data_IF_719452099622
#
_entry.id   IF_719452099622
#
_cell.length_a   1.000
_cell.length_b   1.000
_cell.length_c   1.000
_cell.angle_alpha   90.00
_cell.angle_beta   90.00
_cell.angle_gamma   90.00
#
_symmetry.space_group_name_H-M   'P 1'
#
loop_
_entity.id
_entity.type
_entity.pdbx_description
1 polymer ?
#
# COMPACT_ATOMS: atom_id res chain seq x y z
N UNK A 1 21.34 -97.75 56.84
CA UNK A 1 20.74 -97.01 57.55
C UNK A 1 21.86 -95.51 57.45
N UNK A 2 21.34 -94.10 57.28
CA UNK A 2 22.36 -93.01 58.01
C UNK A 2 23.02 -92.39 56.84
N UNK A 3 22.87 -90.89 56.40
CA UNK A 3 23.73 -89.65 55.91
C UNK A 3 24.38 -90.20 54.54
N UNK A 4 24.60 -89.26 53.63
CA UNK A 4 24.91 -87.46 54.20
C UNK A 4 25.16 -87.04 52.55
N UNK A 5 24.67 -85.56 52.27
CA UNK A 5 25.66 -85.02 51.26
C UNK A 5 25.69 -85.14 49.47
N UNK A 6 26.01 -84.26 48.72
CA UNK A 6 25.38 -82.92 48.05
C UNK A 6 25.80 -82.47 47.26
N UNK A 7 25.61 -81.57 46.73
CA UNK A 7 26.33 -80.14 46.14
C UNK A 7 26.80 -80.53 44.81
N UNK A 8 26.26 -79.80 43.62
CA UNK A 8 26.23 -78.55 43.28
C UNK A 8 25.78 -78.22 41.24
N UNK A 9 25.66 -76.70 40.95
CA UNK A 9 25.30 -76.25 40.07
C UNK A 9 25.38 -76.34 38.92
N UNK A 10 23.99 -75.95 37.68
CA UNK A 10 24.47 -75.37 36.82
C UNK A 10 24.78 -76.13 35.22
N UNK A 11 23.37 -76.33 34.16
CA UNK A 11 23.76 -75.91 32.94
C UNK A 11 22.19 -75.84 32.46
N UNK A 12 21.48 -74.54 31.88
CA UNK A 12 21.92 -73.73 30.65
C UNK A 12 21.21 -74.99 29.25
N UNK A 13 19.77 -73.90 29.14
CA UNK A 13 19.23 -74.37 27.67
C UNK A 13 17.66 -74.55 27.23
N UNK A 14 16.54 -74.44 27.60
CA UNK A 14 16.12 -74.46 26.37
C UNK A 14 14.37 -73.25 26.57
N UNK A 15 14.48 -72.89 25.32
CA UNK A 15 13.21 -72.18 24.59
C UNK A 15 12.06 -72.39 24.64
N UNK A 16 10.92 -71.44 24.34
CA UNK A 16 9.92 -71.47 23.71
C UNK A 16 8.54 -71.59 25.34
N UNK A 17 7.54 -70.51 25.25
CA UNK A 17 6.35 -70.13 24.85
C UNK A 17 5.56 -69.26 24.84
N UNK A 18 5.07 -68.40 23.96
CA UNK A 18 3.39 -67.85 23.91
C UNK A 18 2.74 -67.61 25.24
N UNK A 19 2.31 -66.27 25.58
CA UNK A 19 0.92 -65.32 25.11
C UNK A 19 1.00 -63.88 26.30
N UNK A 20 0.31 -63.31 25.55
CA UNK A 20 -0.76 -62.57 25.86
C UNK A 20 -0.65 -61.65 27.17
N UNK A 21 -0.72 -60.05 28.11
CA UNK A 21 -2.33 -59.32 27.20
C UNK A 21 -1.96 -57.91 27.61
N UNK A 22 -2.40 -57.15 26.72
CA UNK A 22 -2.73 -55.76 27.31
C UNK A 22 -1.94 -54.85 28.81
N UNK A 23 -1.72 -53.64 28.59
CA UNK A 23 -2.29 -52.37 29.15
C UNK A 23 -0.87 -51.57 29.37
N UNK A 24 -1.11 -50.01 28.44
CA UNK A 24 -0.26 -49.34 28.84
C UNK A 24 0.03 -48.59 30.21
N UNK A 25 0.65 -47.80 30.52
CA UNK A 25 0.86 -46.18 30.20
C UNK A 25 1.86 -45.51 30.23
N UNK A 26 2.45 -44.86 29.86
CA UNK A 26 3.53 -43.96 30.20
C UNK A 26 4.71 -44.03 30.41
N UNK A 27 5.80 -44.15 30.01
CA UNK A 27 7.52 -43.42 30.55
C UNK A 27 8.13 -43.14 28.74
N UNK A 28 8.25 -41.80 28.59
CA UNK A 28 10.23 -41.25 29.02
C UNK A 28 11.04 -42.21 27.82
N UNK A 29 12.14 -41.76 27.92
CA UNK A 29 12.83 -40.48 26.82
C UNK A 29 13.40 -40.16 26.23
N UNK A 30 13.28 -39.21 25.42
CA UNK A 30 14.44 -38.04 25.14
C UNK A 30 15.53 -38.73 23.81
N UNK A 31 15.73 -37.49 22.97
CA UNK A 31 16.76 -36.99 22.46
C UNK A 31 16.49 -35.71 21.37
N UNK A 32 16.00 -35.08 22.24
CA UNK A 32 16.82 -33.75 22.16
C UNK A 32 17.20 -33.06 20.69
N UNK A 33 15.85 -31.83 20.27
CA UNK A 33 16.38 -31.08 19.49
C UNK A 33 15.29 -29.59 20.36
N UNK A 34 15.86 -29.35 20.93
CA UNK A 34 15.36 -28.04 21.82
C UNK A 34 16.13 -26.68 20.86
N UNK A 35 15.72 -26.42 20.55
CA UNK A 35 16.08 -24.52 19.98
C UNK A 35 14.59 -23.83 19.96
N UNK A 36 14.14 -22.97 20.69
CA UNK A 36 13.53 -21.77 20.68
C UNK A 36 13.37 -21.13 19.34
N UNK A 37 12.32 -21.75 18.51
CA UNK A 37 12.06 -20.73 17.02
C UNK A 37 10.90 -19.99 17.77
N UNK A 38 11.60 -18.67 18.50
CA UNK A 38 11.04 -17.32 17.76
C UNK A 38 10.29 -17.54 16.88
N UNK A 39 9.23 -17.48 16.82
CA UNK A 39 8.76 -17.12 15.12
C UNK A 39 8.48 -16.22 14.98
N UNK A 40 9.68 -15.25 14.18
CA UNK A 40 9.11 -13.87 13.64
C UNK A 40 8.31 -13.97 13.04
N UNK A 41 7.06 -13.68 13.17
CA UNK A 41 5.89 -13.30 12.06
C UNK A 41 6.57 -12.23 11.40
N UNK A 42 6.76 -12.56 9.78
CA UNK A 42 7.01 -11.58 8.61
C UNK A 42 6.06 -10.51 8.67
N UNK A 43 5.83 -9.62 8.33
CA UNK A 43 5.18 -8.58 8.30
C UNK A 43 4.04 -8.96 7.00
N UNK A 44 4.89 -9.46 5.92
CA UNK A 44 3.79 -10.44 4.89
C UNK A 44 3.16 -11.07 5.22
N UNK A 45 2.38 -11.71 6.00
CA UNK A 45 1.61 -12.96 6.63
C UNK A 45 1.06 -12.36 7.38
N UNK A 46 0.78 -11.12 7.80
CA UNK A 46 -1.09 -10.60 8.69
C UNK A 46 -2.39 -10.93 8.44
N UNK A 47 -2.92 -11.72 8.99
CA UNK A 47 -4.21 -12.25 8.69
C UNK A 47 -4.70 -11.18 9.57
N UNK A 48 -5.67 -10.82 9.44
CA UNK A 48 -7.19 -9.69 10.27
C UNK A 48 -8.23 -10.61 11.19
N UNK A 49 -8.25 -11.85 10.49
CA UNK A 49 -9.44 -12.67 10.63
C UNK A 49 -8.64 -13.63 11.86
N UNK A 50 -9.17 -13.68 12.87
CA UNK A 50 -9.28 -14.96 13.74
C UNK A 50 -10.33 -16.05 13.23
N UNK A 51 -10.18 -17.35 13.28
CA UNK A 51 -10.81 -18.34 12.75
C UNK A 51 -12.10 -18.47 14.52
N UNK A 52 -12.85 -17.97 13.77
CA UNK A 52 -14.16 -17.28 15.12
C UNK A 52 -14.52 -18.77 16.02
N UNK A 53 -13.71 -19.69 16.18
CA UNK A 53 -14.46 -21.15 16.63
C UNK A 53 -13.45 -21.60 17.76
N UNK A 54 -12.11 -20.75 17.99
CA UNK A 54 -11.60 -21.56 18.58
C UNK A 54 -11.11 -20.60 19.75
N UNK A 55 -10.91 -21.54 20.86
CA UNK A 55 -10.02 -20.75 22.70
C UNK A 55 -8.67 -20.24 22.18
N UNK A 56 -8.32 -20.57 21.16
CA UNK A 56 -6.82 -20.72 21.64
C UNK A 56 -5.70 -19.58 20.86
N UNK A 57 -5.12 -19.16 22.15
CA UNK A 57 -4.13 -17.65 21.82
C UNK A 57 -3.00 -18.22 20.49
N UNK A 58 -3.01 -19.02 20.07
CA UNK A 58 -2.56 -19.46 18.81
C UNK A 58 -2.39 -19.19 17.38
N UNK A 59 -4.08 -18.85 17.00
CA UNK A 59 -4.76 -18.91 16.03
C UNK A 59 -4.56 -17.75 14.91
N UNK A 60 -3.68 -16.56 15.51
CA UNK A 60 -3.26 -16.17 14.55
C UNK A 60 -2.05 -16.35 13.70
N UNK A 61 -1.22 -17.05 14.61
CA UNK A 61 0.22 -18.36 14.01
C UNK A 61 -0.62 -19.59 12.95
N UNK A 62 -1.69 -19.70 13.34
CA UNK A 62 -2.11 -21.21 12.27
C UNK A 62 -2.27 -20.34 11.27
N UNK A 63 -3.00 -19.86 11.32
CA UNK A 63 -3.77 -18.48 10.01
C UNK A 63 -2.77 -18.16 9.18
N UNK A 64 -1.85 -17.65 9.89
CA UNK A 64 -0.28 -17.20 9.39
C UNK A 64 0.45 -18.04 8.53
N UNK A 65 0.33 -19.27 8.38
CA UNK A 65 1.19 -20.49 8.49
C UNK A 65 0.35 -21.08 6.96
N UNK A 66 -1.20 -20.80 7.25
CA UNK A 66 -1.97 -21.12 6.37
C UNK A 66 -2.06 -20.39 5.11
N UNK A 67 -1.69 -18.81 4.84
CA UNK A 67 -1.91 -17.87 4.49
C UNK A 67 -0.43 -17.87 3.94
N UNK A 68 0.41 -18.59 4.09
CA UNK A 68 1.82 -18.91 3.66
C UNK A 68 1.76 -19.95 2.48
N UNK A 69 1.01 -20.68 3.29
CA UNK A 69 1.20 -21.94 2.26
C UNK A 69 0.22 -21.88 1.20
N UNK A 70 -1.06 -21.07 1.24
CA UNK A 70 -1.98 -20.49 -0.08
C UNK A 70 -0.80 -19.29 -0.72
N UNK A 71 -0.04 -18.80 -0.79
CA UNK A 71 0.77 -17.78 -1.23
C UNK A 71 2.12 -18.66 -1.87
N UNK A 72 2.33 -19.99 -1.59
CA UNK A 72 3.54 -20.42 -2.36
C UNK A 72 2.84 -21.68 -3.18
N UNK A 73 1.74 -21.77 -3.19
CA UNK A 73 0.59 -22.50 -3.64
C UNK A 73 0.35 -21.77 -5.17
N UNK A 74 -0.15 -20.35 -5.03
CA UNK A 74 -0.68 -19.64 -5.87
C UNK A 74 0.30 -19.16 -6.96
N UNK A 75 2.16 -18.87 -5.93
CA UNK A 75 3.40 -18.84 -7.25
C UNK A 75 3.72 -20.09 -7.40
N UNK A 76 3.53 -21.00 -7.10
CA UNK A 76 3.98 -22.57 -7.60
C UNK A 76 2.40 -22.45 -9.14
N UNK A 77 1.56 -22.56 -9.17
CA UNK A 77 0.66 -23.04 -9.96
C UNK A 77 0.95 -21.59 -10.80
N UNK A 78 0.98 -20.17 -10.71
CA UNK A 78 1.38 -19.25 -11.31
C UNK A 78 2.41 -19.54 -12.67
N UNK A 79 3.89 -19.99 -12.01
CA UNK A 79 4.61 -20.99 -12.74
C UNK A 79 4.25 -21.85 -13.80
N UNK A 80 3.88 -22.77 -13.53
CA UNK A 80 2.96 -23.54 -14.10
C UNK A 80 2.24 -23.19 -15.04
N UNK A 81 1.31 -21.39 -15.39
CA UNK A 81 0.29 -21.58 -16.06
C UNK A 81 -0.54 -22.07 -15.66
N UNK A 82 -0.99 -22.38 -14.99
CA UNK A 82 -2.66 -23.09 -13.97
C UNK A 82 -2.68 -21.61 -13.11
N UNK A 83 -3.01 -20.45 -14.16
CA UNK A 83 -3.46 -19.41 -13.91
C UNK A 83 -4.81 -19.41 -12.80
N UNK A 84 -5.79 -20.01 -13.26
CA UNK A 84 -7.12 -20.37 -12.45
C UNK A 84 -7.06 -20.99 -11.07
N UNK A 85 -6.27 -22.05 -10.95
CA UNK A 85 -5.73 -22.07 -9.96
C UNK A 85 -4.39 -21.05 -8.71
N UNK A 86 -3.58 -20.33 -9.52
CA UNK A 86 -3.79 -19.17 -8.84
C UNK A 86 -4.39 -18.71 -8.47
N UNK A 87 -5.44 -17.78 -9.43
CA UNK A 87 -6.35 -16.95 -8.82
C UNK A 87 -7.14 -17.37 -7.18
N UNK A 88 -7.55 -18.34 -7.74
CA UNK A 88 -8.31 -18.82 -6.17
C UNK A 88 -7.04 -19.09 -5.43
N UNK A 89 -6.41 -19.08 -5.12
CA UNK A 89 -5.32 -19.26 -4.15
C UNK A 89 -5.09 -18.01 -3.22
N UNK A 90 -4.85 -16.82 -4.28
CA UNK A 90 -4.65 -15.91 -3.75
C UNK A 90 -6.10 -15.15 -3.23
N UNK A 91 -7.19 -15.05 -4.32
CA UNK A 91 -9.02 -15.05 -3.30
C UNK A 91 -8.61 -15.35 -2.44
N UNK A 92 -8.33 -17.06 -1.92
CA UNK A 92 -8.48 -17.26 -0.64
C UNK A 92 -7.51 -16.92 0.39
N UNK A 93 -6.18 -16.36 0.33
CA UNK A 93 -5.15 -15.89 1.09
C UNK A 93 -5.90 -14.33 1.27
N UNK A 94 -6.59 -13.40 0.63
CA UNK A 94 -7.15 -12.53 0.52
C UNK A 94 -8.84 -12.20 1.38
N UNK A 95 -9.24 -13.38 1.50
CA UNK A 95 -10.59 -13.57 2.42
C UNK A 95 -10.15 -13.88 3.83
N UNK A 96 -8.41 -14.69 3.89
CA UNK A 96 -8.01 -14.34 5.34
C UNK A 96 -7.45 -13.23 5.62
N UNK A 97 -7.57 -12.01 4.66
CA UNK A 97 -6.34 -10.81 5.20
C UNK A 97 -5.60 -10.92 4.89
N UNK A 98 -4.96 -11.23 4.04
CA UNK A 98 -3.68 -11.08 3.05
C UNK A 98 -3.37 -9.62 2.09
N UNK A 99 -3.24 -8.82 2.47
CA UNK A 99 -2.61 -7.70 1.74
C UNK A 99 -1.88 -7.92 0.66
N UNK A 100 -0.52 -8.78 0.83
CA UNK A 100 0.62 -9.12 -0.07
C UNK A 100 -0.56 -10.17 -1.10
N UNK A 101 -1.54 -10.95 -1.00
CA UNK A 101 -2.58 -11.93 -1.92
C UNK A 101 -3.23 -10.78 -2.88
N UNK A 102 -3.73 -9.67 -2.01
CA UNK A 102 -4.48 -8.94 -2.94
C UNK A 102 -4.00 -7.92 -3.89
N UNK A 103 -2.68 -7.51 -3.27
CA UNK A 103 -1.71 -6.66 -3.83
C UNK A 103 -1.28 -7.47 -5.69
N UNK A 104 -1.06 -8.55 -5.26
CA UNK A 104 -0.79 -9.91 -6.34
C UNK A 104 -2.16 -10.00 -7.44
N UNK A 105 -3.35 -9.96 -6.76
CA UNK A 105 -4.40 -10.40 -7.52
C UNK A 105 -4.33 -8.62 -8.24
N UNK A 106 -4.42 -7.65 -7.52
CA UNK A 106 -4.03 -6.35 -8.13
C UNK A 106 -3.18 -6.23 -9.84
N UNK A 107 -2.13 -7.25 -9.45
CA UNK A 107 -0.87 -6.38 -10.54
C UNK A 107 -1.58 -7.64 -11.64
N UNK A 108 -2.31 -9.12 -11.60
CA UNK A 108 -2.53 -9.66 -12.28
C UNK A 108 -3.62 -9.43 -13.68
N UNK A 109 -4.31 -8.62 -12.69
CA UNK A 109 -5.56 -8.03 -13.42
C UNK A 109 -5.44 -6.45 -14.27
N UNK A 110 -4.14 -6.09 -13.47
CA UNK A 110 -3.58 -4.97 -14.38
C UNK A 110 -2.76 -5.25 -15.37
N UNK A 111 -2.12 -6.39 -15.59
CA UNK A 111 -1.22 -6.96 -16.28
C UNK A 111 -1.79 -7.65 -17.89
N UNK A 112 -3.15 -8.66 -16.87
CA UNK A 112 -3.54 -9.35 -17.71
C UNK A 112 -2.60 -10.50 -17.50
N UNK A 113 -3.08 -11.86 -17.63
CA UNK A 113 -2.10 -13.27 -17.73
C UNK A 113 -1.94 -14.05 -19.45
N UNK A 114 -1.42 -12.60 -20.36
CA UNK A 114 -1.76 -13.43 -22.27
C UNK A 114 -2.86 -13.19 -22.29
N UNK A 115 -3.64 -14.28 -23.30
CA UNK A 115 -4.63 -14.27 -23.90
C UNK A 115 -5.34 -15.06 -22.60
N UNK A 116 -5.43 -15.67 -21.19
CA UNK A 116 -6.31 -16.28 -20.55
C UNK A 116 -6.91 -15.33 -19.65
N UNK A 117 -6.36 -14.19 -19.27
CA UNK A 117 -6.94 -13.21 -18.70
C UNK A 117 -6.39 -11.93 -18.93
N UNK A 118 -7.71 -11.36 -19.37
CA UNK A 118 -7.93 -9.95 -20.16
C UNK A 118 -7.67 -9.36 -19.03
N UNK A 119 -6.77 -7.92 -19.35
CA UNK A 119 -6.44 -6.95 -18.60
C UNK A 119 -8.06 -6.56 -18.29
N UNK A 120 -7.81 -5.69 -17.07
CA UNK A 120 -9.49 -5.05 -16.00
C UNK A 120 -9.17 -4.02 -14.92
N UNK A 121 -8.88 -3.28 -15.40
CA UNK A 121 -7.82 -1.95 -14.73
C UNK A 121 -8.94 -1.63 -13.35
N UNK A 122 -10.60 -1.66 -13.68
CA UNK A 122 -11.60 -2.13 -12.76
C UNK A 122 -11.73 -2.96 -11.20
N UNK A 123 -11.51 -3.91 -11.51
CA UNK A 123 -10.83 -5.00 -10.80
C UNK A 123 -9.37 -5.22 -10.14
N UNK A 124 -8.72 -4.38 -11.04
CA UNK A 124 -7.29 -4.53 -10.71
C UNK A 124 -7.09 -3.18 -9.40
N UNK A 125 -7.49 -2.24 -9.47
CA UNK A 125 -7.92 -0.75 -8.85
C UNK A 125 -8.43 -1.74 -7.31
N UNK A 126 -9.85 -2.22 -7.66
CA UNK A 126 -10.28 -2.52 -6.62
C UNK A 126 -9.82 -3.78 -5.19
N UNK A 127 -8.73 -4.56 -6.01
CA UNK A 127 -7.84 -5.30 -4.94
C UNK A 127 -6.60 -4.41 -4.78
N UNK A 128 -6.03 -3.52 -5.32
CA UNK A 128 -4.99 -3.07 -4.71
C UNK A 128 -5.60 -1.96 -3.38
N UNK A 129 -6.85 -1.51 -3.54
CA UNK A 129 -7.55 -0.38 -2.65
C UNK A 129 -7.92 -1.49 -1.46
N UNK A 130 -8.80 -2.98 -1.52
CA UNK A 130 -8.70 -3.33 -0.47
C UNK A 130 -7.24 -4.09 0.44
N UNK A 131 -6.34 -4.46 -1.12
CA UNK A 131 -4.87 -4.33 0.02
C UNK A 131 -4.14 -3.00 0.45
N UNK A 132 -4.49 -1.91 0.08
CA UNK A 132 -4.30 -0.43 1.45
C UNK A 132 -4.96 -0.39 2.15
N UNK A 133 -6.16 -1.07 2.58
CA UNK A 133 -7.14 -1.09 3.28
C UNK A 133 -7.17 -1.88 4.52
N UNK A 134 -6.37 -3.27 4.11
CA UNK A 134 -5.90 -4.44 4.96
C UNK A 134 -4.65 -4.04 5.47
N UNK A 135 -3.87 -3.42 4.71
CA UNK A 135 -2.72 -2.67 5.45
C UNK A 135 -2.93 -1.55 6.81
N UNK A 136 -4.03 -0.87 6.27
CA UNK A 136 -4.15 0.08 7.30
C UNK A 136 -5.09 -0.25 8.54
N UNK A 137 -5.50 -1.71 8.66
CA UNK A 137 -6.22 -2.05 9.37
C UNK A 137 -4.87 -2.79 10.86
N UNK A 138 -3.59 -2.66 9.66
CA UNK A 138 -2.31 -3.26 10.94
C UNK A 138 -1.80 -2.17 11.91
N UNK A 139 -2.78 -2.41 13.32
CA UNK A 139 -2.03 -1.18 14.57
C UNK A 139 -0.34 -1.13 13.71
N UNK A 140 0.12 0.25 13.73
CA UNK A 140 1.49 0.70 14.14
C UNK A 140 1.58 0.85 15.43
N UNK A 141 2.58 0.06 15.91
CA UNK A 141 2.86 -0.32 17.54
C UNK A 141 4.91 -0.46 17.16
N UNK A 142 5.47 -0.99 18.18
CA UNK A 142 6.77 -1.42 18.10
C UNK A 142 6.85 -2.61 17.39
N UNK A 143 6.09 -3.34 17.87
CA UNK A 143 5.93 -4.65 17.44
C UNK A 143 5.51 -5.13 16.05
N UNK A 144 4.87 -4.23 15.47
CA UNK A 144 3.81 -4.39 14.53
C UNK A 144 4.28 -2.79 13.36
N UNK A 145 4.39 -2.84 12.38
CA UNK A 145 4.67 -1.86 11.33
C UNK A 145 4.18 -2.17 10.17
N UNK A 146 3.72 -1.59 8.77
CA UNK A 146 3.49 -1.06 7.71
C UNK A 146 4.97 -2.05 7.16
N UNK A 147 4.48 -3.11 6.00
CA UNK A 147 5.46 -2.98 4.85
C UNK A 147 5.53 -2.44 4.06
N UNK A 148 6.27 -1.21 4.23
CA UNK A 148 6.58 -0.30 3.17
C UNK A 148 6.93 -0.81 1.64
N UNK A 149 7.65 -1.78 1.61
CA UNK A 149 7.55 -2.49 0.26
C UNK A 149 6.60 -2.94 -0.42
N UNK A 150 5.72 -3.16 0.22
CA UNK A 150 4.38 -3.61 0.18
C UNK A 150 3.38 -2.83 -0.36
N UNK A 151 3.26 -1.57 0.10
CA UNK A 151 2.58 -0.47 0.06
C UNK A 151 3.13 0.11 -0.84
N UNK A 152 4.51 0.78 -0.91
CA UNK A 152 4.85 1.13 -2.42
C UNK A 152 4.73 0.19 -4.09
N UNK A 153 4.71 -1.22 -3.65
CA UNK A 153 4.24 -1.92 -4.62
C UNK A 153 2.78 -1.72 -5.41
N UNK A 154 2.03 -1.44 -4.32
CA UNK A 154 0.30 -1.29 -3.97
C UNK A 154 0.15 0.06 -4.63
N UNK A 155 1.16 1.13 -4.34
CA UNK A 155 0.73 2.92 -4.54
C UNK A 155 1.51 2.89 -5.92
N UNK A 156 2.45 1.89 -6.61
CA UNK A 156 2.95 2.07 -8.16
C UNK A 156 1.87 1.75 -8.71
N UNK A 157 1.39 0.19 -8.55
CA UNK A 157 -0.18 -0.01 -9.04
C UNK A 157 -0.87 1.26 -9.44
N UNK A 158 -1.38 1.31 -8.78
CA UNK A 158 -2.71 2.60 -8.19
C UNK A 158 -1.99 3.72 -9.07
N UNK A 159 -0.88 4.07 -9.33
CA UNK A 159 -0.46 5.28 -10.17
C UNK A 159 -0.31 4.97 -11.27
N UNK A 160 0.51 3.94 -11.49
CA UNK A 160 -0.04 3.71 -13.49
C UNK A 160 -1.04 3.34 -13.72
N UNK A 161 -2.31 3.12 -12.96
CA UNK A 161 -4.00 2.72 -13.13
C UNK A 161 -4.29 4.21 -13.57
N UNK A 162 -3.64 5.18 -12.70
CA UNK A 162 -4.67 6.58 -12.68
C UNK A 162 -3.72 7.25 -13.87
N UNK A 163 -2.66 7.26 -14.27
CA UNK A 163 -1.70 8.17 -15.27
C UNK A 163 -1.84 7.04 -16.59
N UNK A 164 -2.93 6.14 -17.12
CA UNK A 164 -3.27 5.45 -17.76
C UNK A 164 -4.90 6.02 -18.38
N UNK A 165 -5.75 5.83 -17.13
CA UNK A 165 -7.36 6.49 -17.14
C UNK A 165 -7.18 7.76 -17.65
N UNK A 166 -6.30 8.63 -17.06
CA UNK A 166 -5.80 9.92 -17.52
C UNK A 166 -5.94 10.12 -18.82
N UNK A 167 -5.05 9.19 -19.73
CA UNK A 167 -4.88 9.30 -20.91
C UNK A 167 -6.37 9.02 -21.97
N UNK A 168 -7.21 8.33 -21.10
CA UNK A 168 -8.57 8.07 -21.83
C UNK A 168 -9.89 8.66 -21.18
N UNK A 169 -10.18 10.44 -21.58
CA UNK A 169 -10.11 11.31 -20.91
C UNK A 169 -12.37 11.02 -20.70
N UNK A 170 -12.50 10.32 -21.73
CA UNK A 170 -14.02 10.02 -21.84
C UNK A 170 -15.08 8.59 -21.46
N UNK A 171 -13.94 8.17 -20.02
CA UNK A 171 -14.51 6.57 -19.64
C UNK A 171 -14.18 6.27 -18.62
N UNK A 172 -13.41 7.44 -17.77
CA UNK A 172 -12.84 7.33 -16.54
C UNK A 172 -13.85 7.27 -15.39
N UNK A 173 -13.49 6.35 -14.76
CA UNK A 173 -14.78 5.87 -13.59
C UNK A 173 -14.35 6.53 -12.18
N UNK A 174 -14.68 7.37 -12.14
CA UNK A 174 -14.78 9.09 -11.00
C UNK A 174 -14.64 8.27 -10.36
N UNK A 175 -15.55 7.20 -9.65
CA UNK A 175 -15.89 6.51 -8.80
C UNK A 175 -14.34 6.26 -8.02
N UNK A 176 -13.99 5.23 -8.92
CA UNK A 176 -12.76 4.41 -8.09
C UNK A 176 -11.69 5.89 -8.35
N UNK A 177 -11.62 6.28 -8.75
CA UNK A 177 -10.44 7.21 -8.68
C UNK A 177 -10.42 8.41 -7.21
N UNK A 178 -11.91 8.63 -6.91
CA UNK A 178 -12.50 9.59 -5.74
C UNK A 178 -12.24 8.37 -4.80
N UNK A 179 -12.24 7.13 -4.63
CA UNK A 179 -12.06 6.25 -3.79
C UNK A 179 -10.73 6.04 -3.42
N UNK A 180 -10.00 6.20 -4.54
CA UNK A 180 -8.65 5.37 -4.18
C UNK A 180 -7.98 6.88 -3.68
N UNK A 181 -8.13 8.13 -3.92
CA UNK A 181 -7.78 9.59 -3.35
C UNK A 181 -8.28 9.64 -2.47
N UNK A 182 -9.11 8.79 -1.69
CA UNK A 182 -9.22 8.58 0.05
C UNK A 182 -8.73 7.72 0.51
N UNK A 183 -8.41 7.08 0.10
CA UNK A 183 -7.71 5.85 0.25
C UNK A 183 -6.15 6.46 0.56
N UNK A 184 -5.48 6.59 -0.28
CA UNK A 184 -4.16 7.45 -0.31
C UNK A 184 -3.78 8.29 0.36
N UNK A 185 -4.76 9.46 1.36
CA UNK A 185 -5.11 10.69 1.51
C UNK A 185 -4.51 9.53 3.10
N UNK A 186 -5.18 8.61 3.68
CA UNK A 186 -5.22 8.14 4.84
C UNK A 186 -3.71 7.80 4.81
N UNK A 187 -3.36 6.96 3.98
CA UNK A 187 -2.10 6.29 3.98
C UNK A 187 -0.71 7.86 3.91
N UNK A 188 -1.31 8.56 4.02
CA UNK A 188 0.32 9.87 3.30
C UNK A 188 -0.08 10.42 4.92
N UNK A 189 -0.98 10.53 4.98
CA UNK A 189 -1.47 11.17 6.48
C UNK A 189 -0.60 10.31 7.97
N UNK A 190 -0.94 8.68 7.94
CA UNK A 190 0.03 8.26 8.52
C UNK A 190 1.20 8.16 8.60
N UNK A 191 1.96 8.11 7.32
CA UNK A 191 3.41 8.22 6.94
C UNK A 191 3.87 9.72 7.50
N UNK A 192 2.79 11.00 7.58
CA UNK A 192 3.40 11.98 7.72
C UNK A 192 3.48 11.88 9.68
N UNK A 193 2.66 10.83 10.45
CA UNK A 193 2.86 11.26 11.65
C UNK A 193 4.27 11.22 12.08
N UNK A 194 4.62 11.88 13.10
CA UNK A 194 6.04 12.33 13.59
C UNK A 194 6.50 10.23 14.22
N UNK A 195 5.15 10.17 15.28
CA UNK A 195 5.08 8.75 15.98
C UNK A 195 5.78 7.72 14.55
N UNK A 196 5.36 7.77 13.67
CA UNK A 196 5.38 6.75 12.74
C UNK A 196 6.94 6.96 11.80
N UNK A 197 7.15 7.79 11.73
CA UNK A 197 8.50 8.45 11.56
C UNK A 197 9.39 7.85 12.27
N UNK A 198 9.27 8.04 13.70
CA UNK A 198 10.61 7.69 14.25
C UNK A 198 10.55 6.36 14.85
N UNK A 199 10.04 5.69 14.33
CA UNK A 199 10.03 3.83 14.21
C UNK A 199 10.65 3.65 12.94
N UNK A 200 11.01 4.09 11.91
CA UNK A 200 11.47 4.04 10.63
C UNK A 200 13.15 3.66 10.49
N UNK A 201 13.53 2.83 9.69
CA UNK A 201 14.86 2.70 9.96
C UNK A 201 15.44 3.64 8.24
N UNK A 202 16.50 3.62 7.68
CA UNK A 202 17.08 4.09 7.05
C UNK A 202 16.08 3.49 5.67
N UNK A 203 16.19 2.33 5.30
CA UNK A 203 15.84 2.07 4.12
C UNK A 203 13.87 2.22 3.94
N UNK A 204 13.94 2.41 5.09
CA UNK A 204 12.22 2.30 5.56
C UNK A 204 11.93 4.17 4.98
N UNK A 205 12.59 4.65 5.53
CA UNK A 205 12.84 6.26 5.30
C UNK A 205 12.49 6.64 4.08
N UNK A 206 13.23 6.09 3.10
CA UNK A 206 13.21 5.92 1.67
C UNK A 206 12.05 5.52 1.08
N UNK A 207 11.55 4.36 1.55
CA UNK A 207 10.35 4.09 1.02
C UNK A 207 9.45 4.87 1.49
N UNK A 208 9.18 5.46 2.58
CA UNK A 208 8.39 6.43 2.75
C UNK A 208 8.43 7.68 2.00
N UNK A 209 9.46 7.83 1.70
CA UNK A 209 9.39 9.09 0.59
C UNK A 209 9.21 8.68 -0.81
N UNK A 210 9.27 7.62 -1.37
CA UNK A 210 8.95 7.13 -2.61
C UNK A 210 7.05 6.91 -2.24
N UNK A 211 6.96 6.06 -1.49
CA UNK A 211 5.38 6.59 -1.53
C UNK A 211 4.72 7.59 -1.07
N UNK A 212 5.20 8.72 -0.81
CA UNK A 212 4.39 9.67 -0.80
C UNK A 212 5.13 10.98 -1.95
N UNK A 213 6.06 10.75 -2.67
CA UNK A 213 6.25 10.93 -4.12
C UNK A 213 5.04 10.58 -4.79
N UNK A 214 4.46 9.25 -4.95
CA UNK A 214 3.33 8.61 -5.82
C UNK A 214 1.95 8.86 -5.69
N UNK A 215 1.90 9.52 -4.30
CA UNK A 215 0.46 9.76 -3.98
C UNK A 215 0.06 11.13 -3.97
N UNK A 216 1.07 11.86 -3.60
CA UNK A 216 1.47 13.27 -4.31
C UNK A 216 0.60 13.67 -5.71
N UNK A 217 1.76 12.62 -6.44
CA UNK A 217 1.67 12.93 -7.99
C UNK A 217 0.10 12.39 -8.01
N UNK A 218 -0.58 11.12 -7.86
CA UNK A 218 -1.73 10.82 -7.80
C UNK A 218 -2.69 12.08 -7.66
N UNK A 219 -2.38 13.16 -6.39
CA UNK A 219 -3.28 14.06 -6.30
C UNK A 219 -3.50 14.98 -7.71
N UNK A 220 -1.73 15.09 -7.56
CA UNK A 220 -1.72 16.49 -8.37
C UNK A 220 -2.64 15.85 -9.92
N UNK A 221 -2.47 14.83 -10.36
CA UNK A 221 -2.64 14.79 -11.94
C UNK A 221 -4.78 14.66 -11.35
N UNK A 222 -4.88 14.19 -10.23
CA UNK A 222 -6.61 13.60 -10.36
C UNK A 222 -7.04 15.36 -9.96
N UNK A 223 -6.08 16.21 -9.02
CA UNK A 223 -6.91 17.76 -9.24
C UNK A 223 -7.08 18.09 -10.70
N UNK A 224 -5.85 17.84 -11.28
CA UNK A 224 -5.50 18.27 -12.97
C UNK A 224 -6.75 18.05 -13.66
N UNK A 225 -7.31 16.80 -13.74
CA UNK A 225 -8.32 16.80 -14.20
C UNK A 225 -9.44 17.30 -14.25
N UNK A 226 -10.05 17.41 -12.73
CA UNK A 226 -10.71 18.08 -12.20
C UNK A 226 -10.71 19.61 -12.70
N UNK A 227 -9.85 20.40 -13.30
CA UNK A 227 -9.30 21.41 -13.46
C UNK A 227 -9.20 22.89 -12.40
N UNK A 228 -9.13 21.65 -10.93
CA UNK A 228 -8.16 22.52 -9.77
C UNK A 228 -6.71 22.95 -9.93
N UNK A 229 -6.47 24.19 -10.71
CA UNK A 229 -5.27 24.35 -11.40
C UNK A 229 -4.45 24.33 -10.36
N UNK A 230 -4.83 24.89 -8.55
CA UNK A 230 -3.88 25.10 -7.87
C UNK A 230 -3.37 24.17 -6.84
N UNK A 231 -4.72 23.28 -6.29
CA UNK A 231 -4.04 22.30 -5.27
C UNK A 231 -3.34 21.25 -6.33
N UNK A 232 -3.57 21.03 -7.82
CA UNK A 232 -2.94 20.15 -8.68
C UNK A 232 -1.21 21.10 -8.60
N UNK A 233 -1.03 22.09 -8.94
CA UNK A 233 0.32 22.62 -8.49
C UNK A 233 0.55 22.35 -7.31
N UNK A 234 0.28 22.65 -5.95
CA UNK A 234 0.55 22.70 -4.64
C UNK A 234 1.08 21.31 -4.35
N UNK A 235 0.47 20.10 -4.91
CA UNK A 235 0.20 18.41 -4.89
C UNK A 235 2.14 18.32 -5.64
N UNK A 236 2.09 18.55 -7.27
CA UNK A 236 3.65 18.53 -7.55
C UNK A 236 4.73 19.22 -6.60
N UNK A 237 4.04 20.37 -6.52
CA UNK A 237 5.72 21.17 -5.19
C UNK A 237 5.79 20.59 -3.83
N UNK A 238 4.56 19.62 -3.55
CA UNK A 238 4.67 18.75 -2.63
C UNK A 238 6.24 17.14 -3.11
N UNK A 239 5.52 16.98 -4.27
CA UNK A 239 6.11 16.28 -4.89
C UNK A 239 7.62 16.34 -5.18
N UNK A 240 8.16 17.32 -5.53
CA UNK A 240 9.31 18.05 -5.69
C UNK A 240 10.11 18.51 -3.91
N UNK A 241 9.66 18.91 -3.09
CA UNK A 241 9.75 19.53 -2.20
C UNK A 241 10.30 17.89 -1.47
N UNK A 242 9.77 16.48 -1.77
CA UNK A 242 10.02 15.46 -0.91
C UNK A 242 11.58 15.20 -1.67
N UNK A 243 11.55 15.31 -3.21
CA UNK A 243 12.71 15.01 -3.79
C UNK A 243 13.06 13.81 -3.92
N UNK A 244 14.47 13.54 -4.51
CA UNK A 244 14.99 11.96 -5.01
C UNK A 244 15.25 11.47 -4.11
N UNK A 245 14.49 9.94 -3.88
CA UNK A 245 14.95 8.84 -2.65
C UNK A 245 15.63 7.59 -3.01
N UNK A 246 16.08 7.96 -4.58
CA UNK A 246 16.91 6.82 -4.87
C UNK A 246 15.81 5.55 -5.15
N UNK A 247 14.32 6.02 -5.24
CA UNK A 247 14.00 4.72 -6.23
C UNK A 247 13.38 5.07 -7.11
N UNK A 248 13.85 4.13 -8.37
CA UNK A 248 13.78 5.12 -9.81
C UNK A 248 12.43 5.43 -10.19
N UNK A 249 11.08 4.29 -9.92
CA UNK A 249 10.21 5.13 -10.19
C UNK A 249 9.41 6.41 -9.75
N UNK A 250 10.30 6.42 -8.37
CA UNK A 250 9.36 7.88 -7.48
C UNK A 250 11.03 9.04 -8.19
N UNK A 251 11.80 9.02 -8.38
CA UNK A 251 12.96 9.64 -8.93
C UNK A 251 12.57 10.19 -10.35
N UNK A 252 11.65 9.29 -11.07
CA UNK A 252 11.26 9.52 -12.50
C UNK A 252 9.87 10.44 -12.45
N UNK A 253 8.93 10.62 -11.36
CA UNK A 253 7.66 10.94 -10.94
C UNK A 253 8.37 12.40 -10.43
N UNK A 254 9.29 12.48 -9.57
CA UNK A 254 9.99 13.90 -9.08
C UNK A 254 10.20 14.76 -10.37
N UNK A 255 11.29 14.31 -11.60
CA UNK A 255 11.64 14.92 -13.02
C UNK A 255 10.51 15.22 -13.38
N UNK A 256 9.06 14.73 -13.59
CA UNK A 256 7.49 14.39 -14.36
C UNK A 256 6.84 16.05 -13.86
N UNK A 257 7.02 16.00 -12.49
CA UNK A 257 6.44 16.98 -11.85
C UNK A 257 6.94 18.56 -12.19
N UNK A 258 8.07 18.42 -12.00
CA UNK A 258 9.05 19.89 -12.86
C UNK A 258 8.47 19.99 -13.68
N UNK A 259 7.87 19.16 -14.78
CA UNK A 259 7.63 19.97 -16.54
C UNK A 259 6.22 20.20 -16.14
N UNK A 260 5.47 19.40 -15.55
CA UNK A 260 3.89 19.73 -15.13
C UNK A 260 3.94 21.10 -14.38
N UNK A 261 4.71 21.34 -13.40
CA UNK A 261 5.00 22.53 -12.68
C UNK A 261 4.92 23.81 -13.16
N UNK A 262 6.06 23.74 -14.62
CA UNK A 262 6.31 25.03 -15.50
C UNK A 262 4.93 25.07 -16.47
N UNK A 263 4.22 24.37 -17.01
CA UNK A 263 2.94 23.96 -17.67
C UNK A 263 2.08 24.44 -16.79
N UNK A 264 1.72 23.97 -15.59
CA UNK A 264 0.73 25.25 -14.56
C UNK A 264 1.46 26.63 -14.71
N UNK A 265 2.53 26.96 -14.08
CA UNK A 265 2.53 28.50 -13.98
C UNK A 265 2.63 28.85 -15.07
N UNK A 266 2.96 28.59 -16.56
CA UNK A 266 2.76 29.35 -17.62
C UNK A 266 0.65 29.13 -18.35
N UNK A 267 -0.08 28.49 -17.71
CA UNK A 267 -1.34 28.80 -17.41
C UNK A 267 -2.04 29.58 -16.50
N UNK A 268 -1.18 29.89 -15.26
CA UNK A 268 -1.50 31.29 -14.22
C UNK A 268 -1.37 32.38 -14.66
N UNK A 269 -2.13 33.63 -14.87
CA UNK A 269 -1.72 34.72 -14.89
C UNK A 269 -0.73 35.29 -13.83
N UNK A 270 0.06 36.44 -14.43
CA UNK A 270 1.46 36.88 -13.87
C UNK A 270 1.16 37.40 -12.37
N UNK A 271 -0.41 37.94 -11.97
CA UNK A 271 -0.97 38.09 -10.59
C UNK A 271 -1.76 37.02 -9.98
N UNK A 272 -1.16 36.64 -8.76
CA UNK A 272 -1.63 35.62 -7.94
C UNK A 272 -2.67 36.37 -7.35
N UNK A 273 -2.95 37.39 -6.68
CA UNK A 273 -4.06 37.95 -6.14
C UNK A 273 -4.21 39.61 -5.97
N UNK A 274 -6.01 39.55 -5.91
CA UNK A 274 -6.48 40.81 -6.03
C UNK A 274 -5.79 41.86 -5.30
N UNK A 275 -5.45 42.76 -5.64
CA UNK A 275 -4.58 44.11 -5.44
C UNK A 275 -4.63 44.87 -4.20
N UNK A 276 -6.46 44.71 -4.19
CA UNK A 276 -7.17 45.67 -2.86
C UNK A 276 -7.23 44.89 -1.87
N UNK A 277 -8.01 43.95 -2.22
CA UNK A 277 -8.13 42.23 -0.86
C UNK A 277 -7.64 41.74 -0.26
N UNK A 278 -6.66 41.36 -1.58
CA UNK A 278 -5.15 39.92 -1.34
C UNK A 278 -6.30 38.76 -1.34
N UNK A 279 -7.63 39.29 -2.00
CA UNK A 279 -8.38 37.53 -2.28
C UNK A 279 -7.34 36.69 -3.36
N UNK A 280 -6.94 35.82 -3.22
CA UNK A 280 -6.24 34.68 -3.94
C UNK A 280 -7.11 33.48 -4.38
N UNK A 281 -7.42 33.80 -6.08
CA UNK A 281 -7.99 32.81 -6.40
C UNK A 281 -7.76 31.72 -6.57
N UNK A 282 -9.01 30.66 -6.37
CA UNK A 282 -8.01 28.67 -6.13
C UNK A 282 -8.12 28.05 -7.45
N UNK A 283 -9.10 28.75 -8.58
CA UNK A 283 -9.04 28.08 -10.00
C UNK A 283 -8.89 28.88 -10.83
N UNK A 284 -8.82 27.75 -12.03
CA UNK A 284 -8.70 28.76 -13.63
C UNK A 284 -10.29 29.73 -13.74
N UNK A 285 -11.50 29.53 -13.29
CA UNK A 285 -12.75 30.13 -13.17
C UNK A 285 -12.42 31.55 -12.92
N UNK A 286 -11.98 31.45 -11.14
CA UNK A 286 -12.09 32.51 -10.50
C UNK A 286 -10.67 33.44 -11.36
N UNK A 287 -9.69 32.78 -11.41
CA UNK A 287 -8.82 33.38 -12.34
C UNK A 287 -9.57 34.24 -13.61
N UNK A 288 -10.41 34.01 -14.41
CA UNK A 288 -10.53 34.24 -15.68
C UNK A 288 -11.43 35.51 -14.80
N UNK A 289 -12.38 35.56 -13.93
CA UNK A 289 -12.96 36.66 -13.20
C UNK A 289 -12.00 37.37 -13.12
N UNK A 290 -10.92 37.81 -12.86
CA UNK A 290 -10.26 38.43 -12.16
C UNK A 290 -10.38 39.82 -13.50
N UNK A 291 -10.35 41.19 -13.01
CA UNK A 291 -10.57 42.19 -14.07
C UNK A 291 -9.64 42.41 -14.02
N UNK A 292 -8.83 42.92 -15.14
CA UNK A 292 -7.76 43.98 -15.38
C UNK A 292 -8.16 45.63 -15.03
N UNK A 293 -7.18 46.05 -14.56
CA UNK A 293 -7.14 47.34 -14.19
C UNK A 293 -6.67 47.97 -15.90
N UNK A 294 -7.75 49.06 -16.59
CA UNK A 294 -7.69 49.05 -18.01
C UNK A 294 -6.54 49.93 -18.36
N UNK A 295 -6.08 50.90 -17.19
CA UNK A 295 -5.06 52.19 -17.12
C UNK A 295 -4.02 51.80 -16.99
N UNK A 296 -3.39 50.66 -16.01
CA UNK A 296 -1.68 50.57 -15.68
C UNK A 296 -2.24 49.57 -16.82
N UNK A 297 -2.61 48.07 -17.07
CA UNK A 297 -2.80 46.85 -17.12
C UNK A 297 -1.74 46.01 -15.93
N UNK A 298 -1.40 46.40 -14.87
CA UNK A 298 -0.36 45.79 -14.01
C UNK A 298 -0.82 44.93 -13.29
N UNK A 299 -2.12 45.25 -12.70
CA UNK A 299 -2.61 44.60 -11.31
C UNK A 299 -4.30 44.66 -11.76
N UNK A 300 -5.02 43.24 -10.90
CA UNK A 300 -6.14 42.60 -11.21
C UNK A 300 -6.72 42.60 -10.09
N UNK A 301 -7.96 42.43 -10.25
CA UNK A 301 -8.85 42.84 -9.32
C UNK A 301 -9.80 41.09 -8.88
N UNK A 302 -10.49 41.21 -7.91
CA UNK A 302 -11.56 40.13 -8.30
C UNK A 302 -12.87 40.18 -8.04
N UNK A 303 -13.37 41.57 -8.88
CA UNK A 303 -14.61 42.12 -9.24
C UNK A 303 -14.19 43.51 -9.25
N UNK A 304 -15.48 44.62 -9.34
CA UNK A 304 -15.93 45.76 -9.86
C UNK A 304 -15.69 46.31 -8.53
N UNK A 305 -15.99 45.95 -7.89
CA UNK A 305 -15.69 46.91 -6.70
C UNK A 305 -14.73 47.45 -6.35
N UNK A 306 -13.67 46.59 -6.21
CA UNK A 306 -12.51 46.03 -5.73
C UNK A 306 -11.62 46.84 -7.02
N UNK A 307 -11.91 47.30 -7.78
CA UNK A 307 -11.10 47.67 -9.34
C UNK A 307 -11.44 49.13 -9.03
N UNK A 308 -12.83 49.61 -8.22
CA UNK A 308 -13.53 50.67 -8.36
C UNK A 308 -12.46 51.85 -7.27
N UNK A 309 -12.25 50.85 -6.16
CA UNK A 309 -11.20 51.47 -5.31
C UNK A 309 -10.09 51.85 -6.16
N UNK A 310 -9.31 50.84 -6.48
CA UNK A 310 -7.94 51.37 -7.34
C UNK A 310 -8.15 52.37 -8.57
N UNK A 311 -9.20 52.48 -9.30
CA UNK A 311 -9.03 53.52 -10.09
C UNK A 311 -9.02 54.96 -9.90
N UNK A 312 -9.82 55.04 -8.44
CA UNK A 312 -9.25 56.50 -7.74
C UNK A 312 -8.22 56.80 -7.98
N UNK A 313 -7.56 56.02 -7.21
CA UNK A 313 -5.91 55.95 -7.06
C UNK A 313 -4.76 55.81 -7.99
N UNK A 314 -5.62 54.96 -9.22
CA UNK A 314 -4.61 54.69 -10.25
C UNK A 314 -3.60 55.74 -10.92
N UNK A 315 -2.81 56.25 -11.19
CA UNK A 315 -1.90 57.11 -11.89
C UNK A 315 -1.50 56.70 -13.59
N UNK A 316 -1.74 55.47 -13.85
CA UNK A 316 -1.54 54.73 -14.65
C UNK A 316 -2.10 55.85 -16.24
N UNK A 317 -1.89 56.07 -17.26
CA UNK A 317 -2.27 57.18 -18.51
C UNK A 317 -3.31 56.16 -19.29
N UNK A 318 -4.21 56.36 -19.64
CA UNK A 318 -4.61 55.61 -20.53
C UNK A 318 -4.42 55.73 -21.98
N UNK A 319 -4.03 54.44 -22.57
CA UNK A 319 -3.26 54.39 -23.85
C UNK A 319 -4.78 54.41 -24.98
#
# INVERSE_FOLDING_TARGET
>A
MRHVKGIRKNRGDAKLDHKKLSSDPFSKSLGELNESNEITLSHQVVSLVPEFNSDDVHINSYTAQHVSGLLQKADLTLKSNEYGKSIKYLQRATQLGSALAAAKLGSIYSQGLNATIAQDFATSAAYYFLALKLIMMIPCTSYYSWDLSLVLDVVIGLTDLYRRELNHHNEADTDIIECGVKIMRSIDDRLRDPFFIRILDHNDVQLQRAIRIHVNFCFAITYMMAGEIYESRMSFREVEAIGECGHESADLLVIKAREHIHWLDSQLPNFTDCAQCKYAPTNLKDIKTLEMCPRCQEVAFCGKDCLSMHTSSCSGTFL
#
